data_IF_766339359350
#
_entry.id   IF_766339359350
#
_cell.length_a   1.000
_cell.length_b   1.000
_cell.length_c   1.000
_cell.angle_alpha   90.00
_cell.angle_beta   90.00
_cell.angle_gamma   90.00
#
_symmetry.space_group_name_H-M   'P 1'
#
loop_
_entity.id
_entity.type
_entity.pdbx_description
1 polymer ?
#
# COMPACT_ATOMS: atom_id res chain seq x y z
N UNK A 1 -10.78 -11.88 -5.12
CA UNK A 1 -10.08 -12.09 -3.68
C UNK A 1 -9.20 -13.40 -3.70
N UNK A 2 -9.49 -14.25 -4.29
CA UNK A 2 -8.68 -15.39 -4.07
C UNK A 2 -7.51 -15.28 -5.42
N UNK A 3 -7.65 -14.40 -6.33
CA UNK A 3 -6.27 -14.17 -7.30
C UNK A 3 -5.87 -13.37 -6.63
N UNK A 4 -5.75 -12.46 -5.90
CA UNK A 4 -5.28 -11.31 -4.97
C UNK A 4 -4.11 -12.19 -4.13
N UNK A 5 -4.79 -12.67 -3.49
CA UNK A 5 -3.77 -13.48 -2.06
C UNK A 5 -3.03 -14.36 -2.88
N UNK A 6 -3.19 -15.34 -4.40
CA UNK A 6 -2.37 -16.55 -4.78
C UNK A 6 -1.51 -15.44 -5.63
N UNK A 7 -1.79 -14.25 -6.28
CA UNK A 7 -0.51 -13.62 -6.86
C UNK A 7 -0.08 -12.88 -6.14
N UNK A 8 0.10 -12.39 -4.57
CA UNK A 8 0.66 -11.64 -3.52
C UNK A 8 1.55 -13.28 -3.19
N UNK A 9 1.28 -14.23 -2.63
CA UNK A 9 1.65 -15.66 -2.17
C UNK A 9 2.65 -15.83 -3.05
N UNK A 10 2.42 -16.07 -4.66
CA UNK A 10 3.15 -16.06 -5.83
C UNK A 10 4.31 -15.37 -5.84
N UNK A 11 4.42 -13.89 -5.50
CA UNK A 11 5.18 -12.42 -5.76
C UNK A 11 6.14 -13.21 -4.72
N UNK A 12 5.89 -13.22 -3.15
CA UNK A 12 6.61 -13.43 -2.05
C UNK A 12 7.56 -14.78 -2.04
N UNK A 13 6.84 -15.23 -2.50
CA UNK A 13 7.62 -16.49 -2.60
C UNK A 13 8.83 -17.00 -3.67
N UNK A 14 8.36 -16.18 -4.85
CA UNK A 14 9.63 -16.07 -5.89
C UNK A 14 10.32 -15.25 -6.30
N UNK A 15 10.00 -13.92 -5.66
CA UNK A 15 10.76 -12.53 -5.83
C UNK A 15 11.44 -12.15 -4.31
N UNK A 16 12.89 -12.28 -4.15
CA UNK A 16 13.17 -12.05 -2.86
C UNK A 16 13.20 -10.38 -3.20
N UNK A 17 13.08 -9.39 -3.90
CA UNK A 17 12.92 -8.06 -3.49
C UNK A 17 11.88 -7.61 -4.06
N UNK A 18 10.53 -8.44 -3.88
CA UNK A 18 9.35 -7.52 -3.86
C UNK A 18 8.82 -6.75 -2.76
N UNK A 19 8.90 -7.45 -1.63
CA UNK A 19 8.99 -6.74 -0.50
C UNK A 19 9.76 -5.91 0.20
N UNK A 20 9.40 -4.52 0.84
CA UNK A 20 10.41 -3.69 1.60
C UNK A 20 9.62 -2.91 3.02
N UNK A 21 10.50 -2.90 3.98
CA UNK A 21 9.84 -1.73 4.88
C UNK A 21 10.09 -0.14 4.42
N UNK A 22 9.99 0.65 4.62
CA UNK A 22 10.17 1.81 4.42
C UNK A 22 10.41 2.87 6.06
N UNK A 23 11.66 3.00 5.91
CA UNK A 23 11.94 3.90 7.45
C UNK A 23 12.23 5.38 7.27
N UNK A 24 10.79 6.20 7.83
CA UNK A 24 11.19 7.72 7.35
C UNK A 24 12.10 8.73 7.84
N UNK A 25 12.86 7.69 9.16
CA UNK A 25 13.96 8.61 9.79
C UNK A 25 15.34 8.18 9.14
N UNK A 26 15.47 6.96 8.39
CA UNK A 26 17.00 6.96 7.76
C UNK A 26 17.19 7.53 6.30
N UNK A 27 18.27 7.60 5.96
CA UNK A 27 18.95 8.54 5.39
C UNK A 27 19.33 7.53 3.77
N UNK A 28 19.10 7.79 2.88
CA UNK A 28 19.55 7.26 1.25
C UNK A 28 19.15 6.15 1.26
N UNK A 29 20.28 5.03 0.87
CA UNK A 29 19.38 3.65 0.50
C UNK A 29 18.95 2.72 2.01
N UNK A 30 19.23 3.69 3.04
CA UNK A 30 18.33 2.64 4.14
C UNK A 30 17.06 3.04 4.39
N UNK A 31 16.74 4.13 3.68
CA UNK A 31 15.33 4.32 3.87
C UNK A 31 14.67 3.06 3.13
N UNK A 32 14.97 1.91 2.42
CA UNK A 32 14.21 0.89 1.69
C UNK A 32 15.24 -0.25 2.39
N UNK A 33 14.37 -0.89 3.39
CA UNK A 33 14.52 -2.02 3.73
C UNK A 33 14.06 -3.36 2.74
N UNK A 34 14.85 -4.47 1.81
CA UNK A 34 14.25 -5.31 1.67
C UNK A 34 15.29 -6.45 2.27
N UNK A 35 13.66 -7.44 2.27
CA UNK A 35 14.28 -8.30 3.57
C UNK A 35 13.88 -9.62 2.51
N UNK A 36 14.67 -10.93 2.08
CA UNK A 36 13.74 -11.95 1.66
C UNK A 36 12.76 -12.12 3.02
N UNK A 37 11.74 -12.38 2.58
CA UNK A 37 10.91 -13.51 3.30
C UNK A 37 11.19 -14.87 3.54
N UNK A 38 11.79 -15.06 4.43
CA UNK A 38 11.72 -17.18 4.33
C UNK A 38 10.67 -17.35 3.90
N UNK A 39 10.40 -18.34 3.64
CA UNK A 39 9.20 -18.95 2.70
C UNK A 39 8.22 -19.82 3.69
N UNK A 40 8.99 -20.18 4.64
CA UNK A 40 8.38 -20.25 5.96
C UNK A 40 7.91 -20.05 7.02
N UNK A 41 8.73 -18.94 6.56
CA UNK A 41 8.00 -17.56 8.02
C UNK A 41 6.83 -16.35 7.15
N UNK A 42 6.23 -16.44 6.42
CA UNK A 42 5.26 -15.85 5.50
C UNK A 42 4.07 -15.92 6.45
N UNK A 43 3.66 -16.97 7.22
CA UNK A 43 2.41 -16.48 7.23
C UNK A 43 2.53 -16.87 8.99
N UNK A 44 1.62 -16.54 9.74
CA UNK A 44 0.53 -15.41 9.06
C UNK A 44 0.71 -14.03 8.89
N UNK A 45 -0.13 -13.42 8.21
CA UNK A 45 -0.22 -12.25 7.64
C UNK A 45 -1.62 -11.24 7.41
N UNK A 46 -1.55 -10.06 7.55
CA UNK A 46 -2.78 -9.51 7.07
C UNK A 46 -2.56 -8.43 6.09
N UNK A 47 -2.96 -8.86 4.59
CA UNK A 47 -2.58 -8.46 3.45
C UNK A 47 -3.87 -7.22 3.42
N UNK A 48 -3.55 -5.56 3.86
CA UNK A 48 -4.52 -4.38 3.22
C UNK A 48 -4.24 -3.86 2.20
N UNK A 49 -5.28 -4.31 1.33
CA UNK A 49 -5.50 -3.93 0.03
C UNK A 49 -6.32 -2.90 -0.53
N UNK A 50 -5.77 -1.82 -0.88
CA UNK A 50 -6.11 -0.20 -0.48
C UNK A 50 -6.54 -0.27 -2.28
N UNK A 51 -7.95 -0.04 -2.78
CA UNK A 51 -7.74 0.83 -3.99
C UNK A 51 -9.25 1.49 -3.87
N UNK A 52 -10.06 1.73 -4.72
CA UNK A 52 -11.67 2.55 -4.26
C UNK A 52 -11.94 2.83 -2.86
N UNK A 53 -11.77 1.71 -1.72
CA UNK A 53 -12.03 1.33 -0.58
C UNK A 53 -10.95 0.06 -0.38
N UNK A 54 -11.01 -0.21 0.92
CA UNK A 54 -9.87 -0.67 1.95
C UNK A 54 -10.75 -2.34 1.95
N UNK A 55 -9.90 -3.35 1.72
CA UNK A 55 -10.09 -4.81 2.49
C UNK A 55 -9.26 -5.39 3.13
N UNK A 56 -8.98 -5.72 4.01
CA UNK A 56 -8.24 -6.17 5.11
C UNK A 56 -8.72 -7.76 5.31
N UNK A 57 -7.47 -8.58 4.84
CA UNK A 57 -7.96 -10.22 4.77
C UNK A 57 -6.65 -10.68 5.90
N UNK A 58 -7.44 -11.85 6.65
CA UNK A 58 -6.39 -12.56 7.34
C UNK A 58 -6.18 -13.90 6.37
N UNK A 59 -4.45 -14.05 6.37
CA UNK A 59 -4.55 -14.90 5.63
C UNK A 59 -3.32 -16.10 6.47
N UNK A 60 -3.83 -16.98 6.95
CA UNK A 60 -3.80 -18.35 7.76
C UNK A 60 -2.74 -18.52 7.45
N UNK A 61 -2.70 -19.30 5.86
CA UNK A 61 -2.01 -20.29 5.60
C UNK A 61 -2.33 -20.18 3.89
N UNK A 62 -1.71 -21.10 2.70
CA UNK A 62 -1.87 -20.53 1.54
C UNK A 62 -3.41 -20.80 0.65
N UNK A 63 -4.14 -21.55 1.74
CA UNK A 63 -5.44 -22.29 1.17
C UNK A 63 -6.36 -21.51 2.22
N UNK A 64 -5.80 -21.08 3.39
CA UNK A 64 -6.76 -20.22 4.41
C UNK A 64 -6.46 -18.88 4.48
N UNK A 65 -8.00 -18.42 4.23
CA UNK A 65 -7.61 -16.93 4.31
C UNK A 65 -9.40 -16.24 4.68
N UNK A 66 -9.53 -14.67 5.26
CA UNK A 66 -10.75 -14.59 5.33
C UNK A 66 -10.61 -13.05 5.29
N UNK A 67 -11.47 -12.53 4.95
CA UNK A 67 -11.56 -10.87 4.87
C UNK A 67 -12.50 -10.52 6.21
N UNK A 68 -11.57 -9.91 7.13
CA UNK A 68 -11.57 -9.59 8.50
C UNK A 68 -11.93 -8.41 8.77
N UNK A 69 -12.27 -7.93 7.56
CA UNK A 69 -12.14 -5.97 7.84
C UNK A 69 -12.28 -5.07 6.37
N UNK A 70 -12.72 -4.02 6.48
CA UNK A 70 -12.64 -3.30 5.81
C UNK A 70 -12.89 -1.48 5.84
N UNK A 71 -12.93 -0.59 5.03
CA UNK A 71 -13.14 0.88 4.95
C UNK A 71 -13.69 1.08 3.72
N UNK A 72 -14.90 2.15 4.23
CA UNK A 72 -15.32 2.47 2.55
C UNK A 72 -14.30 4.11 2.09
N UNK A 73 -13.10 4.40 3.37
CA UNK A 73 -12.66 5.55 2.80
C UNK A 73 -11.11 5.14 2.54
N UNK A 74 -11.25 4.32 1.74
CA UNK A 74 -9.49 4.03 0.81
C UNK A 74 -9.53 5.25 -0.22
N UNK A 75 -8.38 4.95 -1.12
CA UNK A 75 -8.13 5.94 -2.63
C UNK A 75 -9.48 6.38 -2.94
N UNK A 76 -10.48 6.04 -3.20
CA UNK A 76 -11.65 6.77 -4.03
C UNK A 76 -11.78 7.78 -3.03
N UNK A 77 -12.24 7.23 -1.48
CA UNK A 77 -12.54 8.81 -0.94
C UNK A 77 -11.51 9.91 -0.97
N UNK A 78 -9.93 9.62 -0.77
CA UNK A 78 -8.93 10.40 -0.75
C UNK A 78 -9.35 11.50 -2.03
N UNK A 79 -9.39 10.49 -3.73
CA UNK A 79 -9.20 11.46 -4.36
C UNK A 79 -10.75 11.96 -4.81
N UNK A 80 -11.69 11.59 -4.40
CA UNK A 80 -13.23 12.06 -4.85
C UNK A 80 -12.73 13.08 -3.73
N UNK A 81 -12.70 13.32 -2.60
CA UNK A 81 -12.89 14.68 -1.69
C UNK A 81 -11.64 15.31 -2.13
N UNK A 82 -10.68 15.28 -2.53
CA UNK A 82 -9.52 16.04 -3.44
C UNK A 82 -9.95 16.99 -4.11
N UNK A 83 -10.94 16.12 -5.65
CA UNK A 83 -11.06 16.53 -6.39
C UNK A 83 -12.30 18.01 -5.90
N UNK A 84 -13.30 17.64 -4.57
CA UNK A 84 -14.19 18.49 -4.26
C UNK A 84 -13.41 19.92 -3.39
N UNK A 85 -12.43 19.38 -2.90
CA UNK A 85 -12.00 20.38 -2.09
C UNK A 85 -10.93 21.28 -2.00
N UNK A 86 -10.10 21.19 -3.29
CA UNK A 86 -9.01 21.32 -3.90
C UNK A 86 -9.33 22.10 -5.82
N UNK A 87 -8.99 23.27 -5.98
CA UNK A 87 -9.00 23.29 -7.63
C UNK A 87 -8.50 22.63 -8.37
N UNK A 88 -7.85 21.31 -8.18
CA UNK A 88 -7.68 20.34 -9.15
C UNK A 88 -8.62 19.54 -9.76
N UNK A 89 -9.38 20.64 -10.98
CA UNK A 89 -10.30 19.99 -11.53
C UNK A 89 -9.99 18.81 -12.27
N UNK A 90 -10.48 17.89 -12.04
CA UNK A 90 -11.22 15.94 -12.94
C UNK A 90 -9.69 15.78 -13.03
N UNK A 91 -8.46 15.84 -13.39
CA UNK A 91 -6.94 15.27 -13.35
C UNK A 91 -6.27 14.84 -12.79
N UNK A 92 -6.24 13.42 -12.41
CA UNK A 92 -5.61 13.00 -11.14
C UNK A 92 -4.39 13.57 -11.24
N UNK A 93 -3.81 13.71 -12.16
CA UNK A 93 -2.23 14.27 -12.27
C UNK A 93 -1.80 15.54 -11.85
N UNK A 94 -3.05 15.83 -11.62
CA UNK A 94 -3.04 17.94 -11.24
C UNK A 94 -2.85 17.85 -9.65
N UNK A 95 -3.92 17.29 -9.26
CA UNK A 95 -3.59 16.90 -7.45
C UNK A 95 -2.52 16.18 -7.12
N UNK A 96 -2.20 15.22 -7.92
CA UNK A 96 -0.92 14.39 -6.94
C UNK A 96 -0.05 15.45 -7.16
N UNK A 97 0.62 16.24 -8.39
CA UNK A 97 1.22 17.33 -8.53
C UNK A 97 1.00 18.25 -6.67
N UNK A 98 -0.20 18.79 -7.10
CA UNK A 98 -0.49 20.12 -5.84
C UNK A 98 0.27 18.93 -4.41
N UNK A 99 -0.38 18.00 -4.32
CA UNK A 99 -0.10 17.15 -2.62
C UNK A 99 1.74 16.96 -2.70
N UNK A 100 1.88 16.52 -3.62
CA UNK A 100 3.56 16.63 -3.91
C UNK A 100 4.36 18.45 -3.65
N UNK A 101 3.60 19.31 -4.17
CA UNK A 101 3.86 20.97 -3.89
C UNK A 101 3.73 20.82 -2.35
N UNK A 102 2.38 20.70 -1.87
CA UNK A 102 2.11 21.23 -0.72
C UNK A 102 3.30 20.16 0.36
N UNK A 103 3.26 19.22 0.34
CA UNK A 103 3.64 18.29 1.40
C UNK A 103 5.15 17.60 1.50
N UNK A 104 6.11 18.81 0.19
CA UNK A 104 7.32 18.64 0.20
C UNK A 104 7.68 18.65 1.53
N UNK A 105 9.09 17.69 1.78
CA UNK A 105 9.90 17.95 3.10
C UNK A 105 10.78 19.21 2.89
N UNK A 106 10.99 19.77 1.75
CA UNK A 106 11.94 21.27 1.73
C UNK A 106 10.93 22.57 2.54
N UNK A 107 9.55 22.18 2.67
CA UNK A 107 8.47 23.37 3.07
C UNK A 107 8.09 23.22 4.73
N UNK A 108 8.57 22.22 5.45
CA UNK A 108 8.73 21.94 6.89
C UNK A 108 10.39 22.23 7.43
N UNK A 109 11.04 22.83 7.11
CA UNK A 109 12.05 23.43 7.35
C UNK A 109 12.09 25.34 7.42
#
# INVERSE_FOLDING_TARGET
MTSLIYGCDFLLKNNEDESFTYHHEAIGIERYQYKPIAADSVYPFLLVNIGTGISVLKVDSPSQFQRVGGSSMGGGAFIGLGHLLTSAQSKINNFEEQIRKEFSPLRFR
#
